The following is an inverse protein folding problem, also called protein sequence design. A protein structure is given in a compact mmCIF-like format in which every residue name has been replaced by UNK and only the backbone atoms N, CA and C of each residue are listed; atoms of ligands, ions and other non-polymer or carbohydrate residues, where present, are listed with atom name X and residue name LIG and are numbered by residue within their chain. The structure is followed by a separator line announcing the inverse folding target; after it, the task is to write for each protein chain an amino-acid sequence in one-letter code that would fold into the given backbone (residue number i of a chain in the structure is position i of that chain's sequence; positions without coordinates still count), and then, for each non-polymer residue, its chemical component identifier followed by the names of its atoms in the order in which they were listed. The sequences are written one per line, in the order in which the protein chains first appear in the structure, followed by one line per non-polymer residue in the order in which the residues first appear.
data_IF_010245249697
#
_entry.id   IF_010245249697
#
_cell.length_a   1.000
_cell.length_b   1.000
_cell.length_c   1.000
_cell.angle_alpha   90.00
_cell.angle_beta   90.00
_cell.angle_gamma   90.00
#
_symmetry.space_group_name_H-M   'P 1'
#
loop_
_entity.id
_entity.type
_entity.pdbx_description
1 polymer ?
#
# COMPACT_ATOMS: atom_id res chain seq x y z
N UNK A 1 -12.19 37.31 -38.77
CA UNK A 1 -10.65 37.57 -38.42
C UNK A 1 -9.89 36.43 -38.15
N UNK A 2 -9.46 35.57 -38.65
CA UNK A 2 -8.34 34.81 -38.90
C UNK A 2 -7.08 34.57 -38.28
N UNK A 3 -6.94 34.62 -36.88
CA UNK A 3 -5.57 35.10 -36.22
C UNK A 3 -4.08 34.08 -37.18
N UNK A 4 -3.26 34.48 -37.56
CA UNK A 4 -2.07 34.31 -38.08
C UNK A 4 -1.38 34.11 -37.10
N UNK A 5 -1.40 32.28 -36.83
CA UNK A 5 -0.48 32.35 -35.92
C UNK A 5 0.86 31.80 -36.78
N UNK A 6 1.91 32.46 -36.63
CA UNK A 6 3.02 32.83 -37.08
C UNK A 6 3.75 31.33 -36.68
N UNK A 7 3.60 30.44 -37.23
CA UNK A 7 4.48 29.10 -36.38
C UNK A 7 6.05 29.64 -36.77
N UNK A 8 6.99 30.21 -35.82
CA UNK A 8 8.02 30.31 -36.13
C UNK A 8 9.25 28.81 -36.13
N UNK A 9 8.42 27.98 -37.26
CA UNK A 9 9.37 26.77 -37.20
C UNK A 9 11.01 27.66 -37.47
N UNK A 10 11.92 27.14 -36.59
CA UNK A 10 13.54 27.45 -36.90
C UNK A 10 13.59 26.54 -37.90
N UNK A 11 13.37 27.17 -39.15
CA UNK A 11 13.99 26.67 -40.80
C UNK A 11 15.32 27.09 -40.07
N UNK A 12 16.44 26.50 -40.39
CA UNK A 12 17.61 26.20 -40.08
C UNK A 12 17.72 27.20 -41.50
N UNK A 13 17.85 28.29 -41.78
CA UNK A 13 17.91 29.44 -42.56
C UNK A 13 19.05 30.11 -43.23
N UNK A 14 18.66 29.17 -44.42
CA UNK A 14 20.06 28.89 -45.61
C UNK A 14 19.99 30.47 -45.49
N UNK A 15 21.58 30.67 -45.58
CA UNK A 15 21.87 32.07 -45.85
C UNK A 15 23.05 32.08 -47.14
N UNK A 16 22.56 33.04 -47.87
CA UNK A 16 23.06 32.82 -49.45
C UNK A 16 24.30 34.13 -49.12
N UNK A 17 25.61 33.80 -49.33
CA UNK A 17 26.75 34.53 -49.99
C UNK A 17 26.53 35.74 -50.97
N UNK A 18 26.87 36.60 -51.40
CA UNK A 18 27.34 37.64 -52.42
C UNK A 18 27.27 37.04 -53.60
N UNK A 19 27.66 35.38 -53.70
CA UNK A 19 27.97 34.66 -54.71
C UNK A 19 26.66 33.93 -55.52
N UNK A 20 26.18 34.13 -54.67
CA UNK A 20 24.29 33.48 -55.14
C UNK A 20 24.75 32.16 -54.33
N UNK A 21 25.68 31.66 -53.69
CA UNK A 21 25.70 30.44 -52.85
C UNK A 21 25.23 30.27 -51.65
N UNK A 22 25.36 29.00 -51.09
CA UNK A 22 24.77 28.85 -49.37
C UNK A 22 26.01 28.90 -48.56
N UNK A 23 26.09 29.93 -48.03
CA UNK A 23 26.70 30.39 -46.61
C UNK A 23 26.92 28.62 -45.83
N UNK A 24 28.56 28.61 -45.90
CA UNK A 24 28.77 27.77 -44.10
C UNK A 24 29.02 28.73 -43.60
N UNK A 25 28.89 27.45 -42.27
CA UNK A 25 29.10 27.66 -40.57
C UNK A 25 30.42 27.52 -40.66
N UNK A 26 31.61 28.78 -40.46
CA UNK A 26 32.78 28.54 -39.85
C UNK A 26 33.09 29.08 -38.60
N UNK A 27 34.52 29.04 -37.88
CA UNK A 27 34.98 29.39 -36.76
C UNK A 27 35.59 30.39 -36.80
N UNK A 28 35.70 31.29 -36.21
CA UNK A 28 36.87 32.69 -36.05
C UNK A 28 38.18 32.34 -35.29
N UNK A 29 39.00 32.35 -36.23
CA UNK A 29 40.42 31.84 -35.52
C UNK A 29 40.84 33.42 -35.25
N UNK A 30 39.98 34.73 -35.30
CA UNK A 30 41.08 36.25 -35.24
C UNK A 30 41.04 36.06 -33.37
N UNK A 31 41.97 37.08 -33.71
CA UNK A 31 42.77 37.22 -31.83
C UNK A 31 41.39 38.00 -31.16
N UNK A 32 40.58 38.70 -32.11
CA UNK A 32 39.83 39.70 -31.90
C UNK A 32 38.39 38.82 -30.89
N UNK A 33 37.99 37.64 -32.49
CA UNK A 33 36.64 36.67 -31.72
C UNK A 33 37.12 34.97 -32.24
N UNK A 34 38.06 34.64 -31.08
CA UNK A 34 38.22 33.90 -30.84
C UNK A 34 37.15 32.22 -30.94
N UNK A 35 37.05 31.65 -31.69
CA UNK A 35 36.17 30.36 -31.25
C UNK A 35 34.48 30.79 -31.69
N UNK A 36 34.56 32.03 -31.77
CA UNK A 36 33.04 32.43 -32.37
C UNK A 36 32.63 32.21 -33.88
N UNK A 37 31.18 31.82 -33.78
CA UNK A 37 30.31 31.55 -35.09
C UNK A 37 30.20 32.21 -35.69
N UNK A 38 30.43 31.92 -37.39
CA UNK A 38 29.60 33.17 -38.83
C UNK A 38 29.69 32.27 -39.36
N UNK A 39 28.55 32.89 -40.40
CA UNK A 39 28.28 32.29 -41.52
C UNK A 39 29.21 32.88 -42.37
N UNK A 40 29.87 32.04 -43.22
CA UNK A 40 30.81 32.59 -44.41
C UNK A 40 30.43 31.93 -45.69
N UNK A 41 31.55 33.25 -46.64
CA UNK A 41 31.33 32.31 -47.89
C UNK A 41 32.12 30.99 -48.61
N UNK A 42 31.43 30.25 -49.06
CA UNK A 42 31.91 28.22 -49.61
C UNK A 42 33.41 28.21 -49.28
N UNK A 43 33.44 29.94 -50.36
CA UNK A 43 35.09 29.55 -50.40
C UNK A 43 35.91 30.43 -49.51
N UNK A 44 35.48 30.55 -48.67
CA UNK A 44 36.50 30.72 -47.63
C UNK A 44 37.27 29.94 -46.76
N UNK A 45 38.43 30.83 -46.12
CA UNK A 45 39.06 32.08 -46.48
C UNK A 45 39.89 32.27 -47.66
N UNK A 46 39.69 30.83 -48.78
CA UNK A 46 40.36 31.30 -50.02
C UNK A 46 40.49 33.07 -50.75
N UNK A 47 41.21 33.14 -51.71
CA UNK A 47 41.72 34.41 -52.66
C UNK A 47 40.27 34.40 -53.21
N UNK A 48 39.14 33.56 -53.60
CA UNK A 48 38.04 33.30 -54.75
C UNK A 48 36.84 33.68 -53.24
N UNK A 49 37.12 34.47 -52.45
CA UNK A 49 35.98 34.39 -51.49
C UNK A 49 35.16 35.78 -52.04
N UNK A 50 33.58 36.19 -51.67
CA UNK A 50 33.55 37.28 -51.68
C UNK A 50 33.13 38.08 -50.53
N UNK A 51 33.54 37.61 -49.42
CA UNK A 51 34.47 38.74 -48.43
C UNK A 51 32.81 38.44 -47.25
N UNK A 52 32.00 37.84 -47.66
CA UNK A 52 30.50 37.75 -46.92
C UNK A 52 30.80 36.87 -45.60
N UNK A 53 30.33 38.00 -44.32
CA UNK A 53 30.40 37.57 -42.70
C UNK A 53 29.19 37.99 -42.34
N UNK A 54 28.34 36.84 -41.55
CA UNK A 54 27.60 37.19 -40.94
C UNK A 54 27.45 36.53 -39.53
N UNK A 55 27.28 36.87 -38.63
CA UNK A 55 27.09 35.86 -37.35
C UNK A 55 26.21 35.17 -37.06
N UNK A 56 26.61 33.87 -36.49
CA UNK A 56 25.88 32.41 -36.75
C UNK A 56 25.54 32.58 -34.98
N UNK A 57 24.34 32.86 -35.01
CA UNK A 57 23.43 32.91 -33.85
C UNK A 57 23.35 31.16 -33.48
N UNK A 58 23.47 30.19 -32.47
CA UNK A 58 22.72 29.30 -32.73
C UNK A 58 21.74 28.87 -31.84
N UNK A 59 20.60 28.19 -32.73
CA UNK A 59 19.02 28.11 -32.13
C UNK A 59 18.96 27.77 -30.49
N UNK A 60 18.70 29.00 -29.60
CA UNK A 60 18.59 28.81 -28.56
C UNK A 60 17.54 26.97 -28.30
N UNK A 61 18.79 26.45 -27.61
CA UNK A 61 18.21 24.83 -27.12
C UNK A 61 16.99 24.75 -26.54
N UNK A 62 15.91 24.27 -26.67
CA UNK A 62 14.74 24.21 -26.55
C UNK A 62 14.64 23.35 -24.72
N UNK A 63 15.56 22.79 -24.78
CA UNK A 63 16.49 21.74 -23.72
C UNK A 63 16.48 22.86 -22.44
N UNK A 64 17.02 24.17 -22.62
CA UNK A 64 17.26 24.99 -21.50
C UNK A 64 15.88 25.21 -21.05
N UNK A 65 15.06 25.72 -21.88
CA UNK A 65 13.87 26.23 -21.22
C UNK A 65 12.63 24.99 -20.81
N UNK A 66 12.84 23.88 -21.34
CA UNK A 66 11.94 21.90 -20.75
C UNK A 66 12.69 22.09 -19.82
N UNK A 67 14.33 22.34 -19.22
CA UNK A 67 15.50 21.52 -18.06
C UNK A 67 14.65 22.50 -16.75
N UNK A 68 14.70 24.23 -17.03
CA UNK A 68 14.11 24.94 -16.17
C UNK A 68 12.77 24.59 -15.92
N UNK A 69 12.05 24.63 -16.32
CA UNK A 69 10.30 24.02 -16.49
C UNK A 69 10.16 22.65 -15.31
N UNK A 70 11.01 22.02 -15.60
CA UNK A 70 10.80 20.59 -15.22
C UNK A 70 11.06 20.83 -13.60
N UNK A 71 13.04 21.36 -13.39
CA UNK A 71 13.28 22.14 -12.00
C UNK A 71 12.33 22.51 -11.69
N UNK A 72 11.93 23.65 -12.18
CA UNK A 72 10.12 24.54 -11.05
C UNK A 72 9.65 23.56 -11.28
N UNK A 73 8.73 22.25 -11.70
CA UNK A 73 7.90 21.20 -11.40
C UNK A 73 8.55 20.50 -10.14
N UNK A 74 9.14 20.16 -10.35
CA UNK A 74 10.13 19.20 -8.92
C UNK A 74 10.38 19.89 -7.36
N UNK A 75 10.85 21.04 -7.61
CA UNK A 75 10.57 21.99 -6.37
C UNK A 75 9.20 22.25 -5.53
N UNK A 76 8.38 22.41 -6.90
CA UNK A 76 6.97 22.35 -6.72
C UNK A 76 6.10 21.31 -6.16
N UNK A 77 6.29 20.15 -6.43
CA UNK A 77 5.64 18.89 -6.03
C UNK A 77 6.34 18.10 -4.53
N UNK A 78 7.97 18.53 -4.68
CA UNK A 78 8.61 18.72 -3.51
C UNK A 78 7.73 19.08 -2.32
N UNK A 79 7.45 20.54 -2.63
CA UNK A 79 6.39 21.13 -1.57
C UNK A 79 5.38 20.76 -1.34
N UNK A 80 4.49 20.28 -2.19
CA UNK A 80 3.12 19.63 -1.88
C UNK A 80 3.21 18.10 -0.78
N UNK A 81 4.40 17.42 -1.49
CA UNK A 81 4.78 15.92 -0.43
C UNK A 81 4.65 16.63 0.59
N UNK A 82 5.63 17.41 1.13
CA UNK A 82 5.77 17.76 2.24
C UNK A 82 4.46 18.17 3.67
N UNK A 83 3.58 19.18 2.58
CA UNK A 83 2.48 19.33 3.33
C UNK A 83 1.61 18.33 3.20
N UNK A 84 1.73 17.67 2.18
CA UNK A 84 0.56 15.99 2.43
C UNK A 84 0.69 15.07 3.25
N UNK A 85 2.95 14.81 4.22
CA UNK A 85 3.10 14.57 4.80
C UNK A 85 2.86 15.33 6.16
N UNK A 86 2.94 15.97 6.70
CA UNK A 86 2.42 16.94 7.51
C UNK A 86 0.28 16.90 8.07
N UNK A 87 0.12 16.71 7.04
CA UNK A 87 -1.50 16.59 6.72
C UNK A 87 -1.63 15.22 7.30
N UNK A 88 -1.22 14.17 6.77
CA UNK A 88 -1.42 12.83 7.15
C UNK A 88 -0.75 12.20 8.74
N UNK A 89 -0.06 13.22 9.36
CA UNK A 89 0.82 13.03 10.83
C UNK A 89 -0.47 13.48 11.55
N UNK A 90 -0.95 14.87 11.08
CA UNK A 90 -1.67 14.92 11.80
C UNK A 90 -3.26 14.09 12.18
N UNK A 91 -3.68 13.87 10.54
CA UNK A 91 -4.63 12.53 11.02
C UNK A 91 -4.31 11.65 11.60
N UNK A 92 -3.13 11.54 11.81
CA UNK A 92 -2.75 10.05 12.57
C UNK A 92 -2.77 10.17 13.37
N UNK A 93 -2.17 11.18 14.36
CA UNK A 93 -2.19 12.04 15.77
C UNK A 93 -3.81 12.20 16.22
N UNK A 94 -4.79 12.76 15.01
CA UNK A 94 -5.81 12.51 15.16
C UNK A 94 -7.17 11.41 15.99
N UNK A 95 -6.37 10.54 14.76
CA UNK A 95 -6.84 9.14 14.93
C UNK A 95 -6.50 8.33 15.96
N UNK A 96 -5.47 8.98 16.89
CA UNK A 96 -4.88 8.02 18.22
C UNK A 96 -5.67 8.64 19.14
N UNK A 97 -6.27 10.44 19.18
CA UNK A 97 -6.95 10.65 20.00
C UNK A 97 -7.90 10.38 19.42
N UNK A 98 -8.81 9.93 19.07
CA UNK A 98 -10.16 9.75 18.73
C UNK A 98 -10.04 7.67 19.21
N UNK A 99 -9.20 7.30 19.00
CA UNK A 99 -8.70 5.90 19.79
C UNK A 99 -9.02 5.97 21.38
N UNK A 100 -8.06 7.29 21.39
CA UNK A 100 -8.10 7.14 22.92
C UNK A 100 -9.04 7.88 23.75
N UNK A 101 -10.20 8.77 23.18
CA UNK A 101 -11.40 9.39 24.17
C UNK A 101 -12.33 7.76 23.54
N UNK A 102 -12.23 7.18 22.47
CA UNK A 102 -13.15 6.31 22.72
C UNK A 102 -12.92 4.85 22.96
N UNK A 103 -11.37 4.62 23.77
CA UNK A 103 -10.69 3.78 24.30
C UNK A 103 -11.16 4.29 26.03
N UNK A 104 -12.55 4.67 26.31
CA UNK A 104 -13.03 4.33 27.57
C UNK A 104 -12.30 2.69 27.35
N UNK A 105 -11.36 2.42 28.72
CA UNK A 105 -11.19 0.92 29.23
C UNK A 105 -12.68 0.48 29.50
N UNK A 106 -13.32 0.28 28.48
CA UNK A 106 -14.70 -0.37 28.80
C UNK A 106 -14.88 -1.59 29.89
N UNK A 107 -15.87 -1.03 30.57
CA UNK A 107 -15.74 -1.96 31.81
C UNK A 107 -15.58 -2.81 32.40
N UNK A 108 -14.07 -3.16 32.60
CA UNK A 108 -13.28 -4.65 32.56
C UNK A 108 -14.37 -5.70 33.27
N UNK A 109 -14.26 -5.01 34.63
CA UNK A 109 -14.64 -5.55 35.61
C UNK A 109 -16.29 -6.16 35.23
N UNK A 110 -17.24 -5.25 34.53
CA UNK A 110 -18.85 -5.67 34.45
C UNK A 110 -18.71 -7.16 33.67
N UNK A 111 -17.58 -6.55 32.42
CA UNK A 111 -17.50 -7.98 31.47
C UNK A 111 -17.22 -9.46 31.78
N UNK A 112 -15.90 -8.73 32.63
CA UNK A 112 -15.66 -10.42 33.68
C UNK A 112 -16.51 -10.91 34.57
N UNK A 113 -17.29 -10.06 35.22
CA UNK A 113 -18.82 -10.37 36.20
C UNK A 113 -19.63 -10.82 35.23
N UNK A 114 -20.13 -10.55 34.45
CA UNK A 114 -21.04 -11.31 33.59
C UNK A 114 -20.68 -12.47 33.22
N UNK A 115 -19.18 -13.04 32.57
CA UNK A 115 -18.71 -14.11 32.23
C UNK A 115 -18.22 -15.19 33.56
N UNK A 116 -17.71 -14.78 34.69
CA UNK A 116 -17.69 -15.48 35.53
C UNK A 116 -18.69 -16.04 36.41
N UNK A 117 -20.19 -15.01 36.25
CA UNK A 117 -22.02 -15.38 36.70
C UNK A 117 -21.85 -17.00 35.45
N UNK A 118 -21.98 -16.47 34.47
CA UNK A 118 -22.00 -17.75 33.12
C UNK A 118 -21.38 -18.73 33.12
N UNK A 119 -20.10 -18.63 33.29
CA UNK A 119 -19.18 -20.03 33.93
C UNK A 119 -19.15 -20.63 34.69
N UNK A 120 -19.98 -19.76 36.29
CA UNK A 120 -20.55 -20.61 37.82
C UNK A 120 -21.97 -21.30 37.47
N UNK A 121 -22.76 -21.02 36.39
CA UNK A 121 -24.32 -21.31 36.22
C UNK A 121 -23.99 -22.50 35.20
N UNK A 122 -23.26 -22.00 34.37
CA UNK A 122 -22.88 -23.90 33.62
C UNK A 122 -22.30 -24.60 33.92
N UNK A 123 -21.62 -24.58 34.94
CA UNK A 123 -20.61 -25.57 35.70
C UNK A 123 -21.68 -26.25 37.12
N UNK A 124 -22.30 -25.07 37.39
CA UNK A 124 -23.62 -25.76 38.16
C UNK A 124 -24.59 -26.75 37.52
N UNK A 125 -24.79 -26.62 36.23
CA UNK A 125 -26.07 -27.06 35.55
C UNK A 125 -25.08 -28.52 34.82
N UNK A 126 -23.73 -28.87 34.76
CA UNK A 126 -23.31 -29.66 34.57
C UNK A 126 -23.10 -30.52 35.77
N UNK A 127 -22.52 -30.22 36.87
CA UNK A 127 -22.72 -30.59 38.32
C UNK A 127 -23.58 -31.73 38.73
N UNK A 128 -24.85 -30.84 38.48
CA UNK A 128 -26.57 -31.56 38.56
C UNK A 128 -26.75 -32.38 37.55
N UNK A 129 -26.14 -32.44 36.29
CA UNK A 129 -26.20 -33.70 35.26
C UNK A 129 -25.58 -34.87 35.55
N UNK A 130 -24.01 -34.66 36.26
CA UNK A 130 -23.41 -35.64 36.52
C UNK A 130 -23.75 -36.24 37.41
N UNK A 131 -24.65 -35.53 38.76
CA UNK A 131 -25.23 -35.96 40.08
C UNK A 131 -26.38 -36.51 39.67
N UNK A 132 -27.30 -36.48 38.49
CA UNK A 132 -28.54 -37.34 38.18
C UNK A 132 -28.10 -38.69 37.48
N UNK A 133 -26.71 -38.14 36.88
CA UNK A 133 -26.45 -39.68 35.80
C UNK A 133 -25.99 -40.44 37.03
N UNK A 134 -25.07 -40.07 37.95
CA UNK A 134 -24.38 -40.92 39.17
C UNK A 134 -25.83 -41.99 39.90
N UNK A 135 -26.96 -41.20 39.86
CA UNK A 135 -27.57 -41.85 40.99
C UNK A 135 -28.44 -42.87 40.37
N UNK A 136 -28.65 -42.47 38.95
CA UNK A 136 -29.38 -43.29 37.68
C UNK A 136 -28.85 -44.44 37.83
N UNK A 137 -27.73 -44.49 37.78
CA UNK A 137 -26.49 -45.58 37.78
C UNK A 137 -26.31 -46.39 38.68
N UNK A 138 -26.39 -45.45 40.55
CA UNK A 138 -26.36 -46.23 41.13
C UNK A 138 -28.15 -47.83 41.54
N UNK A 139 -28.59 -46.52 40.76
CA UNK A 139 -30.18 -47.64 40.71
C UNK A 139 -29.98 -48.30 39.78
N UNK A 140 -29.29 -48.21 38.72
CA UNK A 140 -29.23 -49.34 37.56
C UNK A 140 -28.18 -50.83 38.21
N UNK A 141 -27.34 -50.42 39.08
CA UNK A 141 -26.39 -50.99 39.69
C UNK A 141 -27.51 -51.98 41.08
N UNK A 142 -28.08 -51.77 41.53
CA UNK A 142 -29.29 -52.00 42.75
C UNK A 142 -30.05 -53.08 41.92
N UNK A 143 -30.96 -52.25 40.32
CA UNK A 143 -31.52 -53.23 39.85
C UNK A 143 -31.41 -54.42 39.58
N UNK A 144 -29.61 -54.23 38.76
CA UNK A 144 -28.81 -55.45 38.31
C UNK A 144 -29.11 -56.92 39.47
N UNK A 145 -28.13 -56.19 40.69
CA UNK A 145 -27.87 -56.93 41.76
C UNK A 145 -29.19 -57.68 42.34
N UNK A 146 -30.40 -56.98 42.16
CA UNK A 146 -31.84 -57.49 42.59
C UNK A 146 -31.95 -57.95 42.08
N UNK A 147 -31.95 -58.41 40.40
CA UNK A 147 -32.49 -59.56 39.33
C UNK A 147 -31.60 -60.64 39.37
N UNK A 148 -30.51 -60.46 40.11
CA UNK A 148 -28.83 -61.63 40.24
C UNK A 148 -30.03 -62.34 41.37
N UNK A 149 -30.26 -62.32 42.37
CA UNK A 149 -30.63 -62.78 43.49
C UNK A 149 -31.59 -63.71 43.57
N UNK A 150 -32.58 -62.86 42.75
CA UNK A 150 -33.64 -63.46 42.39
C UNK A 150 -33.49 -64.79 41.19
N UNK A 151 -32.85 -64.80 40.50
CA UNK A 151 -32.34 -66.13 39.63
C UNK A 151 -31.84 -66.87 40.43
N UNK A 152 -31.22 -66.77 41.57
CA UNK A 152 -30.33 -67.98 42.28
C UNK A 152 -31.37 -68.85 43.40
N UNK A 153 -32.63 -68.18 44.00
CA UNK A 153 -33.16 -68.86 44.93
C UNK A 153 -34.34 -69.75 44.69
N UNK A 154 -34.83 -69.80 43.32
CA UNK A 154 -35.64 -71.07 43.31
C UNK A 154 -35.09 -72.66 42.17
N UNK A 155 -34.39 -72.94 43.15
CA UNK A 155 -34.56 -74.62 43.27
C UNK A 155 -34.63 -75.18 44.47
N UNK A 156 -36.14 -76.13 44.33
CA UNK A 156 -36.68 -76.29 45.75
C UNK A 156 -36.36 -77.81 45.56
N UNK A 157 -35.59 -77.89 46.85
CA UNK A 157 -34.50 -79.29 46.99
C UNK A 157 -35.97 -79.77 47.94
N UNK A 158 -36.40 -81.14 47.63
CA UNK A 158 -37.46 -82.27 47.76
C UNK A 158 -36.92 -82.85 48.77
N UNK A 159 -37.56 -82.57 50.06
CA UNK A 159 -37.39 -82.93 50.92
C UNK A 159 -38.51 -84.16 51.19
N UNK A 160 -38.07 -85.62 50.78
CA UNK A 160 -38.77 -86.81 51.08
C UNK A 160 -38.13 -87.50 52.70
N UNK A 161 -39.99 -86.88 53.52
CA UNK A 161 -39.49 -87.77 54.78
C UNK A 161 -40.69 -88.82 54.67
N UNK A 162 -39.48 -90.19 55.39
CA UNK A 162 -39.82 -91.42 55.26
C UNK A 162 -40.33 -91.95 56.60
N UNK A 163 -41.60 -92.05 57.09
CA UNK A 163 -41.78 -92.65 58.54
C UNK A 163 -41.80 -94.12 58.72
N UNK A 164 -41.71 -94.10 60.09
CA UNK A 164 -42.23 -95.50 60.77
C UNK A 164 -41.02 -96.55 61.23
N UNK A 165 -40.52 -96.28 62.29
CA UNK A 165 -40.62 -97.93 63.71
C UNK A 165 -39.75 -98.83 63.24
#
# INVERSE_FOLDING_TARGET
MASQTSSSSSSRARVLCDCGEYAIVATSRTPENPGRRFWGCKNYPSAGNCGFVGWYEPPVQNDDIVVYRLRRKIVNLEAQLEDKKKRNEEDLKKIESLQRKNYCPMDGWAVMVEWTVVLLNVGAALLSLLFDALEFLAHMVDATNSMSTRNIGEHPLAATTISRR
#
